data_IF_643805012477
#
_entry.id   IF_643805012477
#
_cell.length_a   1.000
_cell.length_b   1.000
_cell.length_c   1.000
_cell.angle_alpha   90.00
_cell.angle_beta   90.00
_cell.angle_gamma   90.00
#
_symmetry.space_group_name_H-M   'P 1'
#
loop_
_entity.id
_entity.type
_entity.pdbx_description
1 polymer ?
#
# COMPACT_ATOMS: atom_id res chain seq x y z
N UNK A 1 -3.91 -42.02 -47.43
CA UNK A 1 -3.52 -42.40 -45.83
C UNK A 1 -2.68 -41.33 -45.72
N UNK A 2 -2.77 -40.28 -45.39
CA UNK A 2 -1.99 -39.02 -44.20
C UNK A 2 -1.62 -39.29 -43.02
N UNK A 3 -0.45 -39.31 -42.63
CA UNK A 3 0.14 -39.50 -41.53
C UNK A 3 0.15 -38.36 -40.53
N UNK A 4 -0.39 -37.77 -39.46
CA UNK A 4 -0.55 -36.95 -38.86
C UNK A 4 0.83 -37.10 -37.42
N UNK A 5 2.21 -36.58 -37.87
CA UNK A 5 3.04 -36.50 -36.64
C UNK A 5 2.77 -35.46 -35.96
N UNK A 6 2.25 -36.28 -34.78
CA UNK A 6 2.50 -35.38 -33.19
C UNK A 6 3.34 -35.18 -32.80
N UNK A 7 4.30 -33.68 -33.05
CA UNK A 7 5.50 -33.44 -32.22
C UNK A 7 4.84 -32.97 -31.15
N UNK A 8 4.85 -33.63 -30.35
CA UNK A 8 4.76 -33.35 -28.19
C UNK A 8 6.04 -32.59 -28.07
N UNK A 9 5.94 -31.21 -28.17
CA UNK A 9 7.01 -30.51 -27.39
C UNK A 9 6.61 -30.26 -26.02
N UNK A 10 7.36 -30.95 -25.09
CA UNK A 10 7.23 -30.90 -24.14
C UNK A 10 7.79 -29.40 -23.71
N UNK A 11 7.03 -28.58 -23.17
CA UNK A 11 7.35 -27.33 -22.57
C UNK A 11 7.50 -27.74 -21.40
N UNK A 12 9.12 -27.62 -21.25
CA UNK A 12 9.62 -27.85 -20.01
C UNK A 12 9.18 -26.37 -19.16
N UNK A 13 8.10 -26.25 -18.60
CA UNK A 13 7.99 -25.23 -17.23
C UNK A 13 9.25 -25.15 -16.79
N UNK A 14 10.15 -24.76 -16.63
CA UNK A 14 11.23 -23.93 -15.76
C UNK A 14 10.45 -23.33 -14.79
N UNK A 15 9.48 -24.16 -13.55
CA UNK A 15 9.50 -23.21 -12.61
C UNK A 15 10.95 -22.76 -11.82
N UNK A 16 11.54 -21.44 -12.00
CA UNK A 16 12.21 -21.17 -10.69
C UNK A 16 11.88 -21.59 -9.23
N UNK A 17 12.49 -22.27 -8.99
CA UNK A 17 12.71 -22.89 -7.87
C UNK A 17 13.19 -21.76 -6.79
N UNK A 18 12.52 -20.91 -6.07
CA UNK A 18 13.16 -19.78 -5.10
C UNK A 18 14.27 -21.46 -5.00
N UNK A 19 15.28 -20.64 -4.79
CA UNK A 19 16.25 -21.33 -3.69
C UNK A 19 15.74 -21.12 -2.53
N UNK A 20 15.54 -22.29 -1.77
CA UNK A 20 14.69 -21.94 -0.15
C UNK A 20 16.06 -22.13 0.22
N UNK A 21 16.54 -20.80 0.87
CA UNK A 21 17.91 -20.97 2.01
C UNK A 21 17.50 -21.52 3.34
N UNK A 22 18.55 -22.72 3.19
CA UNK A 22 17.73 -23.70 4.54
C UNK A 22 18.20 -22.93 5.50
N UNK A 23 17.55 -23.50 6.45
CA UNK A 23 17.21 -23.44 7.78
C UNK A 23 18.57 -22.77 8.62
N UNK A 24 19.70 -23.22 8.76
CA UNK A 24 20.80 -22.91 9.05
C UNK A 24 21.62 -21.45 8.16
N UNK A 25 21.65 -21.50 6.68
CA UNK A 25 21.78 -20.21 6.20
C UNK A 25 20.40 -19.37 6.29
N UNK A 26 19.51 -19.41 7.10
CA UNK A 26 18.68 -17.99 7.26
C UNK A 26 19.03 -17.79 8.99
N UNK A 27 19.01 -19.04 9.66
CA UNK A 27 19.88 -18.80 10.99
C UNK A 27 21.20 -18.07 10.89
N UNK A 28 21.98 -17.91 10.22
CA UNK A 28 23.16 -17.23 10.10
C UNK A 28 22.75 -15.82 9.00
N UNK A 29 22.40 -15.83 8.22
CA UNK A 29 21.70 -14.37 8.16
C UNK A 29 21.33 -13.32 9.30
N UNK A 30 20.13 -14.14 10.23
CA UNK A 30 19.37 -13.69 11.52
C UNK A 30 20.70 -13.49 12.19
N UNK A 31 21.59 -14.20 12.65
CA UNK A 31 22.34 -13.75 13.90
C UNK A 31 23.21 -13.03 13.07
N UNK A 32 24.17 -12.51 11.94
CA UNK A 32 24.79 -11.09 11.73
C UNK A 32 23.88 -10.23 11.06
N UNK A 33 22.82 -10.15 10.98
CA UNK A 33 21.65 -8.99 11.18
C UNK A 33 21.39 -8.42 12.09
N UNK A 34 21.26 -9.38 13.62
CA UNK A 34 20.95 -8.97 15.24
C UNK A 34 22.06 -8.64 15.40
N UNK A 35 23.79 -9.14 15.15
CA UNK A 35 24.32 -8.64 15.42
C UNK A 35 25.40 -7.28 15.35
N UNK A 36 24.60 -7.17 14.19
CA UNK A 36 25.00 -6.19 13.13
C UNK A 36 24.18 -5.55 14.00
N UNK A 37 23.05 -4.95 13.79
CA UNK A 37 22.13 -4.04 13.72
C UNK A 37 21.53 -3.20 15.13
N UNK A 38 21.60 -3.52 16.33
CA UNK A 38 21.31 -3.27 17.19
C UNK A 38 20.26 -1.82 17.28
N UNK A 39 19.30 -2.03 15.91
CA UNK A 39 19.07 -0.60 15.42
C UNK A 39 18.44 0.16 16.23
N UNK A 40 19.61 1.44 15.83
CA UNK A 40 19.14 3.17 16.57
C UNK A 40 17.71 3.28 15.61
N UNK A 41 17.11 3.91 16.27
CA UNK A 41 15.87 4.67 15.48
C UNK A 41 16.19 5.66 14.53
N UNK A 42 17.34 6.37 14.71
CA UNK A 42 18.54 6.95 13.65
C UNK A 42 18.66 6.46 12.16
N UNK A 43 18.67 4.35 11.95
CA UNK A 43 19.10 4.15 11.28
C UNK A 43 17.66 3.31 10.44
N UNK A 44 16.93 3.52 10.99
CA UNK A 44 15.41 3.15 10.23
C UNK A 44 15.02 4.50 9.74
N UNK A 45 15.54 5.61 9.98
CA UNK A 45 15.45 6.82 9.41
C UNK A 45 16.00 6.84 8.26
N UNK A 46 17.17 6.62 8.30
CA UNK A 46 18.32 6.76 7.31
C UNK A 46 17.61 5.74 6.09
N UNK A 47 16.66 4.66 6.16
CA UNK A 47 16.79 3.51 5.37
C UNK A 47 15.46 3.97 4.52
N UNK A 48 14.58 4.86 5.25
CA UNK A 48 13.23 5.66 5.22
C UNK A 48 13.67 6.41 4.13
N UNK A 49 14.78 7.18 4.59
CA UNK A 49 15.00 8.37 3.48
C UNK A 49 16.22 7.93 2.18
N UNK A 50 16.38 6.72 2.36
CA UNK A 50 16.97 6.18 1.48
C UNK A 50 15.98 5.51 0.35
N UNK A 51 14.98 5.08 1.02
CA UNK A 51 13.67 4.56 0.11
C UNK A 51 13.24 5.19 -0.58
N UNK A 52 12.63 6.46 0.25
CA UNK A 52 12.29 7.39 -0.24
C UNK A 52 12.93 7.89 -1.69
N UNK A 53 14.11 8.05 -1.45
CA UNK A 53 15.12 8.27 -2.97
C UNK A 53 14.91 8.05 -3.59
N UNK A 54 15.16 6.87 -3.31
CA UNK A 54 14.92 5.73 -4.75
C UNK A 54 13.71 5.48 -5.37
N UNK A 55 12.62 5.77 -3.93
CA UNK A 55 11.28 5.91 -5.10
C UNK A 55 10.81 6.68 -6.07
N UNK A 56 10.42 6.29 -6.74
CA UNK A 56 9.25 7.11 -8.00
C UNK A 56 9.02 8.75 -6.75
N UNK A 57 9.78 10.04 -7.67
CA UNK A 57 9.04 11.06 -6.98
C UNK A 57 7.67 11.45 -7.82
N UNK A 58 6.96 12.47 -7.52
CA UNK A 58 5.42 12.64 -8.32
C UNK A 58 5.66 13.37 -9.59
N UNK A 59 6.99 13.99 -9.42
CA UNK A 59 7.31 14.90 -11.02
C UNK A 59 8.09 13.86 -12.18
N UNK A 60 8.45 13.11 -11.78
CA UNK A 60 9.01 11.67 -12.62
C UNK A 60 8.10 10.73 -12.63
N UNK A 61 6.96 10.49 -12.20
CA UNK A 61 5.39 9.76 -12.56
C UNK A 61 4.50 10.08 -13.51
N UNK A 62 4.02 11.40 -12.81
CA UNK A 62 3.07 11.83 -13.70
C UNK A 62 3.20 13.11 -14.55
N UNK A 63 2.82 12.86 -15.55
CA UNK A 63 2.65 13.94 -16.81
C UNK A 63 1.82 15.18 -16.25
N UNK A 64 2.76 16.45 -16.58
CA UNK A 64 2.49 17.60 -15.69
C UNK A 64 1.31 17.97 -16.08
N UNK A 65 0.18 18.96 -15.73
CA UNK A 65 -0.79 19.49 -15.92
C UNK A 65 -2.15 18.25 -16.12
N UNK A 66 -1.64 16.83 -16.10
CA UNK A 66 -2.74 15.66 -16.49
C UNK A 66 -3.64 15.10 -15.30
N UNK A 67 -3.70 15.59 -13.96
CA UNK A 67 -4.14 15.46 -13.17
C UNK A 67 -5.32 16.48 -13.01
N UNK A 68 -6.36 15.85 -13.11
CA UNK A 68 -7.80 16.57 -13.13
C UNK A 68 -8.78 15.62 -11.80
N UNK A 69 -9.67 16.27 -11.22
CA UNK A 69 -10.40 16.02 -10.51
C UNK A 69 -11.67 16.84 -9.95
N UNK A 70 -12.61 16.64 -10.46
CA UNK A 70 -14.24 17.14 -10.02
C UNK A 70 -14.11 18.35 -10.92
N UNK A 71 -13.73 17.88 -12.23
CA UNK A 71 -13.75 19.00 -13.63
C UNK A 71 -12.32 20.09 -12.99
N UNK A 72 -11.79 19.89 -12.34
CA UNK A 72 -10.57 21.03 -11.58
C UNK A 72 -9.11 20.26 -12.02
N UNK A 73 -8.52 21.17 -12.62
CA UNK A 73 -6.97 20.47 -12.82
C UNK A 73 -5.82 21.17 -11.50
N UNK A 74 -5.42 20.25 -11.04
CA UNK A 74 -4.71 20.34 -10.13
C UNK A 74 -3.05 19.65 -10.65
N UNK A 75 -2.30 20.73 -9.29
CA UNK A 75 -0.90 19.86 -9.78
C UNK A 75 -0.90 18.44 -9.03
N UNK A 76 -0.36 17.62 -9.72
CA UNK A 76 -0.40 16.04 -9.52
C UNK A 76 0.37 15.74 -7.96
N UNK A 77 1.30 16.93 -7.73
CA UNK A 77 2.49 16.77 -6.41
C UNK A 77 1.59 17.40 -5.15
N UNK A 78 0.95 18.28 -5.51
CA UNK A 78 -0.34 18.64 -4.30
C UNK A 78 -1.41 17.95 -4.13
N UNK A 79 -1.98 16.71 -5.01
CA UNK A 79 -3.04 16.01 -5.10
C UNK A 79 -2.88 14.83 -4.61
N UNK A 80 -1.79 14.17 -4.69
CA UNK A 80 -0.76 12.94 -4.31
C UNK A 80 0.71 12.46 -3.30
N UNK A 81 0.26 12.45 -1.63
CA UNK A 81 1.11 12.46 -1.05
C UNK A 81 1.99 11.01 -0.68
N UNK A 82 3.19 10.47 -0.83
CA UNK A 82 4.33 9.94 -0.36
C UNK A 82 3.36 9.48 0.89
N UNK A 83 3.44 8.23 0.74
CA UNK A 83 3.20 7.12 2.34
C UNK A 83 3.64 5.79 1.83
N UNK A 84 4.03 4.87 2.91
CA UNK A 84 3.96 3.80 3.05
C UNK A 84 3.13 2.56 3.45
N UNK A 85 3.46 2.18 2.74
CA UNK A 85 2.06 0.55 2.37
C UNK A 85 2.81 -0.13 2.55
N UNK A 86 2.12 -1.43 2.32
CA UNK A 86 2.57 -3.08 2.51
C UNK A 86 4.03 -2.89 1.18
N UNK A 87 3.31 -2.19 0.57
CA UNK A 87 4.26 -2.07 -1.02
C UNK A 87 5.47 -1.45 -0.88
N UNK A 88 5.73 -0.40 0.16
CA UNK A 88 6.94 0.04 0.32
C UNK A 88 6.24 1.80 0.13
N UNK A 89 7.00 2.49 -0.42
CA UNK A 89 5.92 4.22 -0.41
C UNK A 89 5.18 3.81 -2.04
N UNK A 90 4.71 4.29 -1.37
CA UNK A 90 3.30 4.76 -2.46
C UNK A 90 2.95 6.29 -2.95
N UNK A 91 2.52 6.87 -3.96
CA UNK A 91 1.61 8.04 -4.24
C UNK A 91 0.37 8.01 -3.88
N UNK A 92 -0.67 8.34 -2.77
CA UNK A 92 -1.65 7.90 -2.54
C UNK A 92 -2.84 9.57 -2.45
N UNK A 93 -3.60 8.97 -3.21
CA UNK A 93 -4.61 10.33 -2.90
C UNK A 93 -5.76 10.40 -1.73
N UNK A 94 -5.96 11.47 -1.14
CA UNK A 94 -6.78 11.12 -0.17
C UNK A 94 -6.68 10.51 1.31
N UNK A 95 -5.79 10.55 1.42
CA UNK A 95 -5.20 9.48 2.58
C UNK A 95 -5.36 10.54 3.47
N UNK A 96 -5.45 10.12 4.80
CA UNK A 96 -5.23 10.21 6.59
C UNK A 96 -4.53 9.80 7.37
N UNK A 97 -3.53 8.64 6.42
CA UNK A 97 -2.28 8.14 7.26
C UNK A 97 -1.45 9.16 7.71
N UNK A 98 -0.66 9.62 6.60
CA UNK A 98 0.46 10.25 6.96
C UNK A 98 0.68 11.75 8.01
N UNK A 99 1.63 11.95 8.24
CA UNK A 99 1.30 13.17 8.95
C UNK A 99 1.17 14.55 8.12
N UNK A 100 2.16 14.74 6.48
CA UNK A 100 1.33 15.71 5.89
C UNK A 100 0.16 16.02 5.84
N UNK A 101 -0.61 14.28 5.51
CA UNK A 101 -2.09 14.36 5.17
C UNK A 101 -3.17 14.66 5.88
N UNK A 102 -3.08 14.56 7.72
CA UNK A 102 -3.45 14.80 8.56
C UNK A 102 -3.20 16.23 8.90
N UNK A 103 -1.60 17.14 8.86
CA UNK A 103 -1.58 18.56 8.92
C UNK A 103 -2.51 18.99 7.61
N UNK A 104 -2.84 18.89 6.43
CA UNK A 104 -3.75 19.00 5.02
C UNK A 104 -5.12 19.60 6.08
N UNK A 105 -5.50 18.28 6.39
CA UNK A 105 -6.82 18.36 6.93
C UNK A 105 -7.41 19.22 8.12
N UNK A 106 -6.11 19.96 8.94
CA UNK A 106 -6.73 20.15 9.95
C UNK A 106 -6.29 21.82 8.82
N UNK A 107 -6.13 22.32 7.73
CA UNK A 107 -5.91 23.56 7.59
C UNK A 107 -6.94 23.53 6.13
N UNK A 108 -7.16 22.74 5.84
CA UNK A 108 -7.92 22.54 4.38
C UNK A 108 -9.42 21.69 5.13
N UNK A 109 -10.58 22.27 5.55
CA UNK A 109 -11.60 21.51 5.58
C UNK A 109 -12.40 20.66 4.41
N UNK A 110 -11.69 20.75 3.38
CA UNK A 110 -12.51 20.36 2.02
C UNK A 110 -11.62 19.28 1.71
N UNK A 111 -10.58 18.90 2.53
CA UNK A 111 -9.67 17.70 2.52
C UNK A 111 -10.35 16.50 3.50
N UNK A 112 -10.46 15.13 2.95
CA UNK A 112 -10.02 14.99 1.76
C UNK A 112 -11.36 15.40 0.73
N UNK A 113 -10.54 15.42 -0.29
CA UNK A 113 -11.93 15.81 -1.26
C UNK A 113 -13.07 14.77 -1.67
N UNK A 114 -13.93 15.46 -2.12
CA UNK A 114 -15.23 14.72 -2.20
C UNK A 114 -15.51 14.81 -3.55
N UNK A 115 -16.39 14.36 -4.27
CA UNK A 115 -17.10 14.10 -5.53
C UNK A 115 -18.09 14.87 -5.75
N UNK A 116 -18.22 15.91 -6.31
CA UNK A 116 -19.64 16.64 -6.57
C UNK A 116 -20.80 15.71 -7.17
N UNK A 117 -20.27 15.21 -8.11
CA UNK A 117 -21.08 14.45 -9.22
C UNK A 117 -20.49 12.58 -9.47
N UNK A 118 -21.44 12.04 -10.01
CA UNK A 118 -21.16 10.79 -10.40
C UNK A 118 -20.42 10.99 -12.16
N UNK A 119 -19.50 10.07 -12.57
CA UNK A 119 -19.26 9.95 -13.47
C UNK A 119 -17.80 9.95 -13.90
N UNK A 120 -17.35 9.51 -15.41
CA UNK A 120 -15.90 9.70 -15.82
C UNK A 120 -15.56 10.72 -15.62
N UNK A 121 -16.26 11.81 -16.19
CA UNK A 121 -15.43 13.60 -16.04
C UNK A 121 -15.34 14.48 -14.66
N UNK A 122 -16.26 13.76 -13.36
CA UNK A 122 -15.64 14.01 -12.17
C UNK A 122 -14.94 13.27 -11.55
N UNK A 123 -14.46 12.23 -12.18
CA UNK A 123 -13.58 10.83 -11.19
C UNK A 123 -12.29 11.65 -11.27
N UNK A 124 -11.01 10.88 -10.64
CA UNK A 124 -9.97 11.02 -10.33
C UNK A 124 -9.32 10.88 -12.10
N UNK A 125 -8.79 11.42 -12.51
CA UNK A 125 -7.66 11.75 -14.01
C UNK A 125 -6.27 11.52 -13.87
N UNK A 126 -5.47 10.98 -14.10
CA UNK A 126 -4.46 11.50 -14.67
C UNK A 126 -3.46 10.52 -15.39
N UNK A 127 -2.50 11.28 -16.24
CA UNK A 127 -1.23 10.24 -16.61
C UNK A 127 -0.32 9.85 -16.25
N UNK A 128 0.02 8.62 -16.07
CA UNK A 128 1.94 8.18 -15.97
C UNK A 128 2.83 7.98 -16.87
N UNK A 129 3.59 8.19 -16.33
CA UNK A 129 4.73 8.28 -17.12
C UNK A 129 5.52 7.22 -16.87
N UNK A 130 5.47 6.37 -17.65
CA UNK A 130 6.86 5.42 -17.54
C UNK A 130 8.24 5.59 -17.96
N UNK A 131 9.07 5.36 -17.43
CA UNK A 131 10.59 5.17 -17.79
C UNK A 131 11.34 4.16 -17.77
N UNK A 132 11.44 3.11 -18.96
CA UNK A 132 12.12 1.78 -18.87
C UNK A 132 13.39 1.38 -18.05
N UNK A 133 14.24 2.93 -18.48
CA UNK A 133 15.64 3.38 -17.53
C UNK A 133 15.36 2.83 -16.06
N UNK A 134 14.33 3.24 -15.46
CA UNK A 134 14.58 3.09 -14.33
C UNK A 134 13.60 1.33 -13.99
N UNK A 135 13.29 0.62 -14.67
CA UNK A 135 13.17 -0.99 -14.44
C UNK A 135 14.92 -1.36 -14.25
N UNK A 136 14.38 -2.33 -13.40
CA UNK A 136 16.22 -3.30 -12.95
C UNK A 136 16.29 -3.84 -14.17
N UNK A 137 17.71 -3.96 -14.17
CA UNK A 137 18.27 -4.87 -15.73
C UNK A 137 18.08 -6.31 -15.43
N UNK A 138 17.41 -6.51 -17.05
CA UNK A 138 17.32 -7.89 -16.85
C UNK A 138 15.79 -8.27 -16.67
N UNK A 139 15.15 -7.16 -16.17
CA UNK A 139 13.69 -7.55 -16.31
C UNK A 139 12.85 -7.93 -17.13
N UNK A 140 11.80 -9.22 -17.79
CA UNK A 140 11.56 -9.43 -19.08
C UNK A 140 9.76 -8.88 -18.78
N UNK A 141 9.62 -8.70 -17.34
CA UNK A 141 7.82 -8.38 -17.46
C UNK A 141 7.78 -6.84 -17.54
N UNK A 142 6.60 -6.86 -18.72
CA UNK A 142 6.22 -5.88 -18.72
C UNK A 142 6.12 -4.38 -17.81
N UNK A 143 6.80 -3.05 -17.82
CA UNK A 143 6.46 -2.34 -17.15
C UNK A 143 4.91 -1.94 -16.56
N UNK A 144 4.61 -2.24 -15.22
CA UNK A 144 3.10 -1.98 -15.13
C UNK A 144 3.30 -1.45 -13.88
N UNK A 145 1.96 -0.70 -12.79
CA UNK A 145 1.88 0.30 -11.90
C UNK A 145 0.60 -1.04 -11.14
N UNK A 146 0.96 -0.65 -9.87
CA UNK A 146 -0.56 -1.24 -9.35
C UNK A 146 -1.17 -0.11 -8.59
N UNK A 147 -2.40 -0.12 -8.89
CA UNK A 147 -3.28 0.87 -8.25
C UNK A 147 -3.53 -0.18 -7.12
N UNK A 148 -3.94 0.60 -6.11
CA UNK A 148 -4.79 0.16 -4.74
C UNK A 148 -6.06 1.06 -4.47
N UNK A 149 -6.91 0.73 -4.10
CA UNK A 149 -8.15 1.70 -3.81
C UNK A 149 -8.44 1.16 -2.10
N UNK A 150 -8.42 2.30 -1.80
CA UNK A 150 -8.69 2.07 0.25
C UNK A 150 -9.33 3.09 0.91
N UNK A 151 -9.84 3.27 1.78
CA UNK A 151 -10.55 4.21 3.23
C UNK A 151 -9.05 4.70 2.96
N UNK A 152 -9.77 6.30 3.55
CA UNK A 152 -9.26 7.22 3.60
C UNK A 152 -8.02 6.98 5.21
N UNK A 153 -8.33 6.17 6.30
CA UNK A 153 -7.76 6.01 7.28
C UNK A 153 -7.58 4.43 7.55
N UNK A 154 -7.43 4.02 6.08
CA UNK A 154 -6.78 2.60 6.11
C UNK A 154 -5.09 2.66 5.54
N UNK A 155 -4.63 1.70 6.16
CA UNK A 155 -2.96 1.77 5.91
C UNK A 155 -2.78 1.14 4.65
N UNK A 156 -2.89 0.27 4.58
CA UNK A 156 -2.60 -0.70 3.16
C UNK A 156 -3.90 -1.58 2.81
N UNK A 157 -4.71 -1.81 1.67
CA UNK A 157 -5.90 -2.46 1.04
C UNK A 157 -5.00 -4.20 0.46
N UNK A 158 -5.67 -5.20 0.77
CA UNK A 158 -4.96 -6.39 0.12
C UNK A 158 -5.03 -6.52 -1.06
N UNK A 159 -5.46 -5.69 -1.86
CA UNK A 159 -6.54 -5.89 -3.25
C UNK A 159 -5.84 -4.64 -3.79
N UNK A 160 -4.98 -5.08 -5.10
CA UNK A 160 -4.23 -4.40 -6.12
C UNK A 160 -5.05 -4.81 -7.40
N UNK A 161 -5.16 -3.67 -7.79
CA UNK A 161 -5.29 -3.54 -9.75
C UNK A 161 -3.97 -3.30 -9.95
N UNK A 162 -4.07 -4.35 -11.61
CA UNK A 162 -2.84 -3.85 -12.59
C UNK A 162 -2.72 -2.82 -13.40
N UNK A 163 -2.33 -1.56 -13.64
CA UNK A 163 -2.26 -0.71 -15.03
C UNK A 163 -1.40 -1.60 -15.96
N UNK A 164 -1.76 -1.49 -17.09
CA UNK A 164 -0.88 -1.59 -18.08
C UNK A 164 -0.23 -0.19 -19.06
N UNK A 165 0.82 -0.59 -19.31
CA UNK A 165 1.35 0.42 -20.28
C UNK A 165 0.56 0.64 -21.48
N UNK A 166 0.74 1.97 -21.96
CA UNK A 166 0.02 2.34 -23.35
C UNK A 166 -1.76 2.50 -23.43
N UNK A 167 -2.11 1.70 -22.09
CA UNK A 167 -3.25 1.80 -22.58
C UNK A 167 -4.20 2.39 -21.37
N UNK A 168 -5.55 2.71 -21.54
CA UNK A 168 -6.12 3.89 -21.32
C UNK A 168 -6.83 2.91 -20.03
N UNK A 169 -7.05 2.99 -18.53
CA UNK A 169 -7.43 2.15 -17.50
C UNK A 169 -8.71 3.07 -17.38
N UNK A 170 -9.99 2.67 -17.50
CA UNK A 170 -11.27 3.23 -16.44
C UNK A 170 -11.74 2.09 -15.49
N UNK A 171 -11.51 2.64 -13.90
CA UNK A 171 -11.71 2.21 -13.20
C UNK A 171 -13.08 2.32 -12.25
N UNK A 172 -14.18 1.98 -12.84
CA UNK A 172 -15.64 1.87 -11.86
C UNK A 172 -15.26 2.35 -10.70
N UNK A 173 -15.86 3.00 -9.21
CA UNK A 173 -15.60 2.78 -8.06
C UNK A 173 -17.57 2.71 -7.62
N UNK A 174 -17.62 1.95 -6.65
CA UNK A 174 -19.18 1.50 -6.69
C UNK A 174 -18.82 1.29 -4.93
N UNK A 175 -18.85 2.19 -4.03
CA UNK A 175 -18.87 2.45 -2.51
C UNK A 175 -20.09 1.45 -1.74
N UNK A 176 -19.62 0.46 -1.14
CA UNK A 176 -20.95 -0.80 -0.21
C UNK A 176 -20.99 -0.11 1.04
N UNK A 177 -21.29 0.87 1.63
CA UNK A 177 -21.53 0.80 3.23
C UNK A 177 -22.42 0.12 3.76
N UNK A 178 -22.30 -0.45 4.71
CA UNK A 178 -22.97 -0.88 5.63
C UNK A 178 -22.98 -0.48 7.58
N UNK A 179 -24.01 -0.10 7.69
CA UNK A 179 -24.21 0.51 8.96
C UNK A 179 -25.10 -0.04 10.17
N UNK A 180 -24.54 -0.05 11.14
CA UNK A 180 -25.39 -0.97 12.25
C UNK A 180 -26.46 -0.23 12.67
N UNK A 181 -27.51 -0.76 13.29
CA UNK A 181 -28.04 -0.19 14.29
C UNK A 181 -27.90 0.40 15.10
N UNK A 182 -28.73 1.32 15.77
CA UNK A 182 -28.26 2.17 16.89
C UNK A 182 -28.67 1.01 17.94
N UNK A 183 -29.62 -0.27 18.11
CA UNK A 183 -29.11 -0.74 19.26
C UNK A 183 -28.40 -1.72 19.47
N UNK A 184 -27.77 -2.15 18.61
CA UNK A 184 -25.84 -2.66 18.35
C UNK A 184 -25.19 -1.84 19.45
N UNK A 185 -25.00 -0.42 19.34
CA UNK A 185 -24.19 0.01 19.92
C UNK A 185 -24.60 0.18 22.13
N UNK A 186 -25.97 -0.50 22.39
CA UNK A 186 -26.13 -0.46 23.40
C UNK A 186 -25.29 -1.69 23.82
N UNK A 187 -24.75 -3.28 22.67
CA UNK A 187 -24.89 -4.32 22.94
C UNK A 187 -22.73 -4.14 23.65
N UNK A 188 -22.29 -4.61 24.64
CA UNK A 188 -21.11 -4.21 25.60
C UNK A 188 -20.06 -5.22 24.16
N UNK A 189 -18.68 -4.91 24.25
CA UNK A 189 -17.68 -4.57 22.89
C UNK A 189 -17.77 -6.31 23.12
N UNK A 190 -17.47 -7.00 24.65
CA UNK A 190 -16.88 -8.60 24.78
C UNK A 190 -18.35 -9.36 23.59
N UNK A 191 -19.66 -8.70 24.00
CA UNK A 191 -20.87 -9.57 23.40
C UNK A 191 -20.80 -10.02 21.92
N UNK A 192 -20.19 -8.28 21.44
CA UNK A 192 -20.69 -8.22 19.80
C UNK A 192 -19.16 -9.03 19.11
N UNK A 193 -17.97 -8.70 19.68
CA UNK A 193 -16.75 -8.75 19.64
C UNK A 193 -15.84 -7.92 18.05
N UNK A 194 -16.56 -6.63 18.67
CA UNK A 194 -15.58 -5.72 17.67
C UNK A 194 -16.02 -4.67 18.78
N UNK A 195 -15.38 -3.19 17.98
CA UNK A 195 -15.38 -1.83 18.86
C UNK A 195 -15.81 -1.13 17.91
N UNK A 196 -16.35 -0.02 18.06
CA UNK A 196 -16.78 0.95 18.00
C UNK A 196 -15.71 2.54 17.68
N UNK A 197 -15.94 3.22 16.58
CA UNK A 197 -14.81 4.44 16.66
C UNK A 197 -14.77 4.94 17.97
N UNK A 198 -15.35 5.29 18.93
CA UNK A 198 -15.42 5.61 20.09
C UNK A 198 -15.12 5.14 21.33
N UNK A 199 -15.01 3.67 20.61
CA UNK A 199 -14.61 2.33 21.68
C UNK A 199 -13.05 2.43 21.62
N UNK A 200 -12.21 2.35 22.95
CA UNK A 200 -10.93 1.28 22.87
C UNK A 200 -10.41 0.22 22.92
N UNK A 201 -9.79 -0.67 22.05
CA UNK A 201 -9.70 -1.92 22.05
C UNK A 201 -8.32 -1.89 22.64
N UNK A 202 -7.81 -2.36 23.75
CA UNK A 202 -7.13 -2.58 24.60
C UNK A 202 -5.89 -3.38 23.82
N UNK A 203 -6.34 -4.45 23.38
CA UNK A 203 -5.40 -4.96 21.93
C UNK A 203 -4.92 -4.99 20.74
N UNK A 204 -5.42 -3.50 20.61
CA UNK A 204 -4.83 -2.50 19.22
C UNK A 204 -3.40 -1.60 19.57
N UNK A 205 -2.27 -2.24 19.18
CA UNK A 205 -1.03 -1.34 19.79
C UNK A 205 -0.74 -0.06 18.67
N UNK A 206 -1.53 0.01 17.44
CA UNK A 206 -1.44 1.33 16.70
C UNK A 206 -1.97 2.46 17.74
N UNK A 207 -1.39 3.59 17.85
CA UNK A 207 -1.63 4.70 18.32
C UNK A 207 -1.84 5.69 17.25
N UNK A 208 -1.33 5.59 16.03
CA UNK A 208 -1.35 6.52 15.42
C UNK A 208 -2.51 6.17 14.01
N UNK A 209 -3.28 5.50 13.98
CA UNK A 209 -4.72 4.64 12.90
C UNK A 209 -5.21 4.45 13.86
N UNK A 210 -6.99 4.74 13.30
CA UNK A 210 -7.84 4.10 13.80
C UNK A 210 -8.20 2.82 13.66
N UNK A 211 -8.87 2.21 14.64
CA UNK A 211 -8.76 1.03 14.69
C UNK A 211 -10.17 0.55 13.69
N UNK A 212 -9.72 -0.34 12.52
CA UNK A 212 -10.45 -0.91 11.36
C UNK A 212 -10.02 -2.52 11.43
N UNK A 213 -10.50 -3.21 10.46
CA UNK A 213 -10.25 -4.83 10.64
C UNK A 213 -8.96 -4.81 9.87
N UNK A 214 -8.79 -3.87 8.64
CA UNK A 214 -7.64 -4.02 7.79
C UNK A 214 -6.40 -3.20 8.41
N UNK A 215 -6.85 -2.30 9.60
CA UNK A 215 -5.21 -1.69 10.38
C UNK A 215 -5.08 -3.01 11.38
N UNK A 216 -5.93 -3.67 11.89
CA UNK A 216 -5.73 -4.68 13.22
C UNK A 216 -5.12 -5.45 12.44
N UNK A 217 -5.31 -6.24 10.80
CA UNK A 217 -4.16 -7.30 10.52
C UNK A 217 -3.27 -6.99 10.12
N UNK A 218 -3.21 -5.03 9.64
CA UNK A 218 -2.00 -5.00 10.02
C UNK A 218 -0.21 -5.15 10.72
N UNK A 219 -1.19 -4.49 11.98
CA UNK A 219 -0.79 -4.29 13.25
C UNK A 219 -0.57 -6.26 13.99
N UNK A 220 -1.32 -6.85 13.45
CA UNK A 220 -0.89 -8.28 13.70
C UNK A 220 -0.05 -8.57 13.29
N UNK A 221 0.00 -8.83 11.87
CA UNK A 221 1.28 -9.15 10.82
C UNK A 221 2.79 -8.28 11.72
N UNK A 222 2.75 -7.00 12.13
CA UNK A 222 3.35 -6.13 12.49
C UNK A 222 4.49 -6.92 14.03
N UNK A 223 3.43 -7.43 14.60
CA UNK A 223 3.30 -7.84 15.89
C UNK A 223 3.90 -9.27 16.01
N UNK A 224 3.80 -9.73 15.38
CA UNK A 224 4.33 -11.36 15.03
C UNK A 224 4.96 -11.16 14.40
N UNK A 225 5.81 -10.38 13.42
CA UNK A 225 7.24 -10.36 12.68
C UNK A 225 7.83 -9.59 14.10
N UNK A 226 7.68 -8.62 15.14
CA UNK A 226 8.21 -8.95 15.83
C UNK A 226 8.87 -9.35 17.20
N UNK A 227 7.85 -10.61 17.78
CA UNK A 227 7.11 -11.55 18.13
C UNK A 227 8.60 -12.82 17.90
N UNK A 228 8.46 -13.14 16.53
CA UNK A 228 9.55 -14.59 16.01
C UNK A 228 10.78 -14.06 15.85
N UNK A 229 10.63 -12.47 14.94
CA UNK A 229 12.01 -12.11 14.47
C UNK A 229 12.59 -11.30 15.19
N UNK A 230 12.08 -10.89 16.05
CA UNK A 230 12.91 -9.80 17.06
C UNK A 230 13.50 -8.41 16.48
N UNK A 231 12.87 -7.94 15.04
CA UNK A 231 13.13 -7.23 14.31
C UNK A 231 12.24 -6.84 13.54
N UNK A 232 11.92 -5.54 12.67
CA UNK A 232 10.98 -5.55 12.10
C UNK A 232 11.26 -4.50 10.43
N UNK A 233 10.33 -4.74 10.02
CA UNK A 233 11.36 -3.79 8.36
C UNK A 233 10.53 -2.30 8.27
N UNK A 234 10.29 -1.15 8.59
CA UNK A 234 9.89 -0.16 8.82
C UNK A 234 9.32 0.26 7.48
N UNK A 235 9.84 -0.31 6.36
CA UNK A 235 9.66 0.02 4.90
C UNK A 235 8.03 -0.50 4.90
N UNK A 236 7.79 -1.86 5.18
CA UNK A 236 6.67 -2.69 4.68
C UNK A 236 5.70 -3.11 5.74
N UNK A 237 6.24 -2.81 7.01
CA UNK A 237 5.12 -2.57 7.60
C UNK A 237 4.81 -1.07 8.72
N UNK A 238 3.65 -1.57 9.03
CA UNK A 238 3.23 0.35 9.91
C UNK A 238 4.27 0.17 11.27
N UNK A 239 4.53 1.71 11.82
CA UNK A 239 4.97 1.38 13.06
C UNK A 239 4.16 1.32 14.24
N UNK A 240 4.26 0.55 15.13
CA UNK A 240 3.82 0.22 16.67
C UNK A 240 3.85 1.45 17.09
N UNK A 241 3.11 2.20 17.63
CA UNK A 241 3.37 2.82 18.67
C UNK A 241 4.27 2.24 20.41
N UNK A 242 5.54 2.71 20.31
CA UNK A 242 5.64 2.91 21.57
C UNK A 242 5.57 3.86 22.73
#
# INVERSE_FOLDING_TARGET
MKFFVAICMLFGLATAEYVVKNRENMLSYREECVKELGVPAELVEHIRKLASYLAYRCDELFEPGSCIFDETSYDCCDLFVPEYTENGQCLVFNSLISENSRKKKLFNEFYPLKLSTAGEGSGLQFVLRMNDSFLRAGTEVPFAMNLMIKEPNEWSPHKRYHLYSNTENLVSIDPMMVQTSTNTNKMHPKKRRCYFDNERNPNFPLTDMPYSRSNCIAACLQSSVLYHCRCTMPLFLPSIGG
#
